data_IF_071176235864
#
_entry.id   IF_071176235864
#
_cell.length_a   1.000
_cell.length_b   1.000
_cell.length_c   1.000
_cell.angle_alpha   90.00
_cell.angle_beta   90.00
_cell.angle_gamma   90.00
#
_symmetry.space_group_name_H-M   'P 1'
#
loop_
_entity.id
_entity.type
_entity.pdbx_description
1 polymer ?
#
# COMPACT_ATOMS: atom_id res chain seq x y z
N UNK A 1 10.00 -8.27 -5.24
CA UNK A 1 11.01 -6.94 -5.72
C UNK A 1 11.66 -7.11 -4.52
N UNK A 2 13.89 -7.04 -5.14
CA UNK A 2 15.42 -7.22 -4.44
C UNK A 2 15.40 -6.01 -4.05
N UNK A 3 16.06 -5.58 -3.13
CA UNK A 3 16.96 -4.45 -3.10
C UNK A 3 18.38 -4.43 -2.59
N UNK A 4 19.41 -4.35 -3.42
CA UNK A 4 20.76 -3.81 -3.06
C UNK A 4 20.86 -3.82 -2.10
N UNK A 5 22.21 -4.37 -1.59
CA UNK A 5 22.82 -3.77 0.12
C UNK A 5 23.09 -2.21 0.07
N UNK A 6 23.62 -2.05 -1.19
CA UNK A 6 24.17 -0.77 -1.32
C UNK A 6 23.38 0.60 -1.71
N UNK A 7 22.11 0.16 -1.60
CA UNK A 7 20.79 1.18 -2.25
C UNK A 7 20.19 1.69 -1.04
N UNK A 8 19.23 2.49 -1.09
CA UNK A 8 17.80 2.95 -0.34
C UNK A 8 16.92 2.99 -1.33
N UNK A 9 15.98 2.73 -1.24
CA UNK A 9 14.52 2.34 -2.00
C UNK A 9 13.12 3.55 -1.35
N UNK A 10 12.66 4.02 -1.78
CA UNK A 10 11.49 4.52 -1.01
C UNK A 10 10.50 4.03 -2.47
N UNK A 11 9.37 3.54 -1.80
CA UNK A 11 7.96 3.32 -2.60
C UNK A 11 6.99 3.94 -2.08
N UNK A 12 6.09 4.80 -3.33
CA UNK A 12 5.28 5.24 -2.80
C UNK A 12 4.07 4.65 -3.40
N UNK A 13 2.75 5.08 -3.26
CA UNK A 13 1.50 4.43 -4.04
C UNK A 13 1.97 2.87 -4.55
N UNK A 14 2.24 2.11 -3.89
CA UNK A 14 2.77 0.95 -5.08
C UNK A 14 2.06 -0.65 -3.88
N UNK A 15 1.40 -0.91 -5.44
CA UNK A 15 0.36 -2.27 -5.29
C UNK A 15 1.55 -3.62 -5.19
N UNK A 16 1.89 -4.49 -3.94
CA UNK A 16 3.01 -5.54 -4.45
C UNK A 16 1.74 -6.69 -3.67
N UNK A 17 1.78 -7.35 -5.19
CA UNK A 17 1.04 -8.51 -4.68
C UNK A 17 1.12 -9.85 -5.91
N UNK A 18 0.42 -10.82 -5.16
CA UNK A 18 0.80 -12.26 -6.09
C UNK A 18 1.94 -12.33 -6.41
N UNK A 19 2.85 -12.15 -5.41
CA UNK A 19 4.50 -12.60 -5.73
C UNK A 19 4.86 -13.78 -5.07
N UNK A 20 5.49 -14.36 -5.61
CA UNK A 20 6.30 -15.82 -5.29
C UNK A 20 7.85 -16.15 -4.65
N UNK A 21 8.21 -16.26 -3.65
CA UNK A 21 9.66 -16.47 -3.86
C UNK A 21 9.62 -18.20 -3.33
N UNK A 22 10.06 -18.58 -4.73
CA UNK A 22 9.70 -20.08 -4.56
C UNK A 22 11.53 -20.65 -3.58
N UNK A 23 11.29 -21.74 -3.60
CA UNK A 23 12.94 -22.49 -3.49
C UNK A 23 13.12 -23.04 -4.99
N UNK A 24 14.34 -22.48 -5.45
CA UNK A 24 15.06 -22.58 -6.09
C UNK A 24 15.85 -23.46 -5.77
N UNK A 25 16.57 -24.34 -5.15
CA UNK A 25 17.74 -24.80 -4.66
C UNK A 25 17.18 -26.32 -4.19
N UNK A 26 18.04 -27.09 -4.94
CA UNK A 26 17.54 -28.67 -3.78
C UNK A 26 18.49 -28.61 -2.54
N UNK A 27 18.99 -27.30 -1.59
CA UNK A 27 19.57 -27.53 -1.09
C UNK A 27 18.45 -27.19 0.60
N UNK A 28 17.42 -27.05 0.17
CA UNK A 28 16.13 -27.50 1.14
C UNK A 28 16.12 -26.04 1.41
N UNK A 29 16.30 -25.12 1.27
CA UNK A 29 15.93 -23.41 1.73
C UNK A 29 15.40 -23.09 1.10
N UNK A 30 14.33 -22.46 1.51
CA UNK A 30 13.19 -21.88 0.81
C UNK A 30 13.16 -20.42 0.78
N UNK A 31 12.64 -19.68 -0.50
CA UNK A 31 12.42 -18.31 -0.63
C UNK A 31 12.45 -17.30 0.36
N UNK A 32 12.49 -16.34 0.79
CA UNK A 32 12.31 -15.46 1.30
C UNK A 32 12.31 -14.23 0.83
N UNK A 33 11.26 -13.33 1.28
CA UNK A 33 10.45 -11.59 0.93
C UNK A 33 10.05 -12.46 -0.31
N UNK A 34 8.56 -12.55 -0.22
CA UNK A 34 8.13 -13.23 -1.55
C UNK A 34 7.58 -11.99 -1.84
N UNK A 35 6.99 -10.62 -1.52
CA UNK A 35 6.96 -9.40 -2.14
C UNK A 35 8.10 -8.79 -2.23
N UNK A 36 8.63 -8.18 -1.03
CA UNK A 36 9.65 -7.43 -0.83
C UNK A 36 11.42 -8.37 -0.42
N UNK A 37 12.33 -8.41 -0.79
CA UNK A 37 13.38 -8.81 -0.15
C UNK A 37 14.80 -7.75 -0.38
N UNK A 38 15.29 -7.64 0.62
CA UNK A 38 16.62 -6.82 0.48
C UNK A 38 17.56 -6.76 1.47
N UNK A 39 18.89 -6.67 1.56
CA UNK A 39 19.90 -6.13 2.33
C UNK A 39 19.94 -4.89 2.15
N UNK A 40 19.45 -3.71 2.09
CA UNK A 40 19.01 -2.37 2.42
C UNK A 40 17.87 -1.60 3.30
N UNK A 41 17.88 -0.50 3.73
CA UNK A 41 16.60 -0.04 4.44
C UNK A 41 15.43 0.47 3.39
N UNK A 42 14.30 0.50 3.43
CA UNK A 42 13.50 0.89 2.57
C UNK A 42 12.40 1.37 3.19
N UNK A 43 12.05 2.13 2.57
CA UNK A 43 10.85 3.29 2.68
C UNK A 43 9.47 3.49 2.00
N UNK A 44 8.66 2.47 2.86
CA UNK A 44 7.39 2.29 2.03
C UNK A 44 6.06 2.84 2.39
N UNK A 45 5.49 4.00 1.46
CA UNK A 45 4.58 4.96 2.34
C UNK A 45 3.37 4.64 1.49
N UNK A 46 2.18 4.86 2.08
CA UNK A 46 0.92 4.27 0.76
C UNK A 46 0.94 3.30 0.48
N UNK A 47 1.59 2.61 0.84
CA UNK A 47 1.71 0.90 -0.30
C UNK A 47 0.50 -0.56 0.77
N UNK A 48 0.00 -0.92 -0.41
CA UNK A 48 -0.26 -2.02 -0.32
C UNK A 48 0.77 -3.13 -0.29
N UNK A 49 1.19 -4.00 0.52
CA UNK A 49 1.63 -5.30 0.08
C UNK A 49 1.18 -6.19 0.83
N UNK A 50 0.41 -7.10 -0.36
CA UNK A 50 -0.93 -8.29 -0.04
C UNK A 50 -0.66 -9.60 -0.86
N UNK A 51 -1.09 -10.48 -0.70
CA UNK A 51 -1.25 -11.76 -1.24
C UNK A 51 0.39 -12.46 -1.69
N UNK A 52 1.03 -12.06 -1.13
CA UNK A 52 2.83 -12.64 -1.45
C UNK A 52 3.18 -13.87 -0.58
N UNK A 53 3.67 -14.47 -1.07
CA UNK A 53 4.11 -15.77 -0.39
C UNK A 53 5.87 -16.06 -0.74
N UNK A 54 6.28 -16.61 0.21
CA UNK A 54 7.59 -17.08 0.77
C UNK A 54 7.44 -19.02 0.73
N UNK A 55 8.71 -19.32 0.72
CA UNK A 55 8.31 -20.62 0.92
C UNK A 55 9.05 -20.86 2.53
N UNK A 56 10.00 -19.91 2.82
CA UNK A 56 10.45 -19.42 4.25
C UNK A 56 9.99 -18.46 5.03
N UNK A 57 10.35 -17.29 4.92
CA UNK A 57 10.11 -16.32 5.61
C UNK A 57 9.80 -15.26 5.12
N UNK A 58 9.32 -14.40 5.41
CA UNK A 58 9.17 -12.63 4.91
C UNK A 58 7.92 -12.76 3.79
N UNK A 59 7.07 -13.70 4.05
CA UNK A 59 5.96 -13.68 2.63
C UNK A 59 5.45 -12.55 1.83
N UNK A 60 5.14 -11.21 3.10
CA UNK A 60 5.06 -9.61 2.25
C UNK A 60 6.78 -9.30 2.14
N UNK A 61 7.22 -8.94 3.38
CA UNK A 61 8.80 -8.44 3.69
C UNK A 61 9.99 -9.26 4.10
N UNK A 62 10.84 -9.62 3.79
CA UNK A 62 12.18 -9.64 4.20
C UNK A 62 13.57 -8.64 3.94
N UNK A 63 13.45 -7.60 4.96
CA UNK A 63 14.15 -6.89 4.88
C UNK A 63 15.52 -7.04 6.15
N UNK A 64 16.33 -5.64 5.91
CA UNK A 64 17.09 -5.47 7.37
C UNK A 64 16.15 -4.74 8.14
N UNK A 65 17.04 -4.27 9.37
CA UNK A 65 16.64 -3.38 10.16
C UNK A 65 16.62 -1.93 9.88
N UNK A 66 16.24 -1.07 10.14
CA UNK A 66 16.24 0.38 9.88
C UNK A 66 15.12 0.96 8.61
N UNK A 67 14.52 0.02 8.25
CA UNK A 67 13.22 0.38 7.32
C UNK A 67 12.19 0.60 7.92
N UNK A 68 11.25 1.24 6.86
CA UNK A 68 10.24 2.70 7.60
C UNK A 68 8.35 2.19 6.65
N UNK A 69 7.71 1.91 7.68
CA UNK A 69 6.35 1.77 6.96
C UNK A 69 5.59 2.76 7.27
N UNK A 70 4.66 3.74 6.67
CA UNK A 70 3.78 4.75 7.10
C UNK A 70 2.68 4.81 6.37
N UNK A 71 1.16 4.57 6.65
CA UNK A 71 0.05 4.67 6.11
C UNK A 71 0.30 3.47 5.00
N UNK A 72 0.75 2.32 5.61
CA UNK A 72 0.55 1.22 4.42
C UNK A 72 0.03 -0.33 4.88
N UNK A 73 -0.36 -1.18 3.99
CA UNK A 73 -0.93 -2.40 4.70
C UNK A 73 0.07 -3.76 4.08
N UNK A 74 0.23 -4.04 5.00
CA UNK A 74 0.98 -5.37 4.63
C UNK A 74 -0.20 -6.53 5.07
N UNK A 75 -1.08 -7.42 4.48
CA UNK A 75 -2.16 -7.87 4.76
C UNK A 75 -2.32 -9.30 3.36
N UNK A 76 -2.83 -10.42 4.44
CA UNK A 76 -3.00 -11.83 3.14
C UNK A 76 -1.66 -12.10 3.03
N UNK A 77 -0.57 -11.96 3.47
CA UNK A 77 0.95 -12.86 2.69
C UNK A 77 0.90 -14.17 3.68
N UNK A 78 1.57 -15.22 2.94
CA UNK A 78 2.03 -16.18 3.14
C UNK A 78 3.26 -16.49 3.55
N UNK A 79 3.55 -17.45 4.45
CA UNK A 79 5.05 -18.15 4.44
C UNK A 79 4.91 -19.60 4.56
N UNK A 80 5.72 -19.96 4.19
CA UNK A 80 5.60 -22.02 4.23
C UNK A 80 6.49 -22.68 5.21
N UNK A 81 7.19 -22.15 5.68
CA UNK A 81 7.75 -22.51 6.87
C UNK A 81 6.79 -23.71 7.97
N UNK A 82 7.92 -24.44 8.37
CA UNK A 82 6.95 -25.22 9.37
C UNK A 82 6.16 -24.56 10.60
N UNK A 83 6.94 -23.57 11.25
CA UNK A 83 6.88 -22.95 12.23
C UNK A 83 5.38 -21.77 12.27
N UNK A 84 5.16 -21.65 10.83
CA UNK A 84 3.63 -21.19 10.66
C UNK A 84 4.09 -19.19 11.31
N UNK A 85 5.21 -19.17 10.89
CA UNK A 85 5.20 -17.27 11.48
C UNK A 85 6.33 -17.04 10.56
N UNK A 86 6.13 -15.06 10.52
CA UNK A 86 6.77 -14.26 9.87
C UNK A 86 6.28 -14.54 8.52
N UNK A 87 4.43 -14.32 8.17
CA UNK A 87 3.71 -14.38 6.89
C UNK A 87 4.10 -12.97 6.12
N UNK A 88 3.87 -12.07 6.89
CA UNK A 88 3.83 -10.64 6.40
C UNK A 88 5.20 -9.87 6.44
N UNK A 89 5.82 -10.09 8.07
CA UNK A 89 7.40 -9.65 7.98
C UNK A 89 8.24 -10.35 8.79
N UNK A 90 9.87 -10.74 8.13
CA UNK A 90 10.70 -10.95 9.03
C UNK A 90 11.10 -10.32 10.93
N UNK A 91 11.13 -9.21 9.76
CA UNK A 91 11.87 -7.89 10.91
C UNK A 91 10.86 -7.17 11.14
N UNK A 92 11.20 -6.09 12.50
CA UNK A 92 10.56 -5.51 12.80
C UNK A 92 11.10 -4.04 12.41
N UNK A 93 10.16 -3.05 12.02
CA UNK A 93 10.37 -1.99 10.94
C UNK A 93 10.28 -0.75 12.08
N UNK A 94 10.51 0.23 11.66
CA UNK A 94 10.36 1.80 12.03
C UNK A 94 8.86 2.02 11.68
N UNK A 95 7.99 2.23 12.42
CA UNK A 95 6.56 3.29 12.45
C UNK A 95 6.54 4.49 12.29
N UNK A 96 6.10 4.52 11.48
CA UNK A 96 5.65 5.99 10.68
C UNK A 96 4.65 6.25 11.02
N UNK A 97 3.56 5.39 11.87
CA UNK A 97 1.90 5.74 11.94
C UNK A 97 0.91 5.35 10.55
N UNK A 98 -0.32 4.85 11.01
CA UNK A 98 -1.01 4.46 10.07
C UNK A 98 -0.48 2.92 9.19
N UNK A 99 -0.13 2.65 9.79
CA UNK A 99 -0.39 1.07 9.22
C UNK A 99 -1.10 0.06 9.65
N UNK A 100 -1.76 -0.75 8.98
CA UNK A 100 -2.40 -2.37 9.04
C UNK A 100 -1.73 -3.48 8.99
N UNK A 101 -1.47 -4.40 9.73
CA UNK A 101 -1.41 -5.88 9.49
C UNK A 101 -2.08 -6.94 9.59
N UNK A 102 -2.61 -7.19 8.79
CA UNK A 102 -3.15 -8.99 8.92
C UNK A 102 -2.83 -10.02 8.22
N UNK A 103 -2.75 -11.18 8.98
CA UNK A 103 -3.40 -11.57 10.02
C UNK A 103 -1.96 -11.16 10.92
N UNK A 104 -2.12 -10.30 12.48
CA UNK A 104 -1.11 -10.78 13.59
C UNK A 104 0.25 -11.68 13.27
N UNK A 105 1.16 -11.56 14.08
CA UNK A 105 1.91 -11.83 14.40
C UNK A 105 1.39 -13.32 15.33
N UNK A 106 2.18 -15.03 14.47
CA UNK A 106 1.54 -16.06 15.47
C UNK A 106 2.09 -15.90 16.95
N UNK A 107 0.92 -16.12 17.98
CA UNK A 107 1.30 -15.49 19.11
C UNK A 107 1.91 -16.63 19.99
N UNK A 108 2.07 -17.97 19.44
CA UNK A 108 2.66 -19.07 19.96
C UNK A 108 3.90 -19.44 19.70
N UNK A 109 4.85 -18.31 18.78
CA UNK A 109 6.03 -17.84 18.63
C UNK A 109 6.86 -16.80 18.86
N UNK A 110 7.59 -16.98 19.45
CA UNK A 110 8.53 -15.94 20.24
C UNK A 110 9.34 -15.15 19.00
N UNK A 111 9.66 -15.74 18.20
CA UNK A 111 10.21 -15.65 17.12
C UNK A 111 9.26 -14.44 15.74
N UNK A 112 8.29 -14.72 15.91
CA UNK A 112 7.45 -13.93 14.73
C UNK A 112 7.09 -12.21 15.54
N UNK A 113 6.70 -12.01 14.44
CA UNK A 113 6.82 -10.28 15.14
C UNK A 113 5.88 -9.44 14.24
N UNK A 114 5.54 -8.51 14.96
CA UNK A 114 4.07 -7.68 13.83
C UNK A 114 5.12 -6.90 13.38
N UNK A 115 5.25 -6.66 11.68
CA UNK A 115 5.78 -5.75 10.86
C UNK A 115 6.23 -4.00 11.69
N UNK A 116 5.36 -3.70 12.88
CA UNK A 116 6.09 -2.85 13.46
C UNK A 116 5.55 -2.43 14.69
N UNK A 117 6.17 -2.19 16.17
CA UNK A 117 5.94 -2.23 17.67
C UNK A 117 4.13 -1.80 17.92
N UNK A 118 3.79 -0.69 16.55
CA UNK A 118 2.64 0.01 17.28
C UNK A 118 1.39 -0.47 15.93
N UNK A 119 1.60 -1.51 15.08
CA UNK A 119 0.62 -1.32 14.02
C UNK A 119 -0.33 -2.12 14.46
N UNK A 120 -1.56 -1.46 13.43
CA UNK A 120 -2.47 -1.98 13.79
C UNK A 120 -3.07 -2.74 13.19
N UNK A 121 -3.22 -4.38 14.13
CA UNK A 121 -3.69 -5.77 13.52
C UNK A 121 -5.21 -5.73 13.58
N UNK A 122 -5.57 -5.76 12.10
CA UNK A 122 -6.97 -5.81 11.55
C UNK A 122 -7.35 -6.22 10.51
N UNK A 123 -7.98 -6.85 10.03
CA UNK A 123 -8.51 -7.16 8.49
C UNK A 123 -8.83 -6.02 7.94
N UNK A 124 -7.93 -5.70 6.77
CA UNK A 124 -7.99 -4.48 6.14
C UNK A 124 -9.00 -3.99 5.05
N UNK A 125 -10.11 -5.77 4.81
CA UNK A 125 -10.56 -5.69 4.20
C UNK A 125 -10.52 -5.26 2.55
N UNK A 126 -9.56 -5.58 1.92
CA UNK A 126 -9.05 -5.30 0.85
C UNK A 126 -10.18 -5.93 -0.42
N UNK A 127 -10.35 -5.34 -1.54
CA UNK A 127 -10.82 -6.03 -2.39
C UNK A 127 -10.06 -6.63 -3.52
N UNK A 128 -9.94 -7.12 -4.73
CA UNK A 128 -9.51 -7.95 -5.81
C UNK A 128 -8.54 -6.95 -6.38
N UNK A 129 -7.80 -7.21 -6.94
CA UNK A 129 -6.57 -6.69 -7.68
C UNK A 129 -7.38 -6.70 -9.00
N UNK A 130 -7.46 -5.13 -9.68
CA UNK A 130 -8.01 -4.55 -10.68
C UNK A 130 -8.04 -3.46 -11.24
N UNK A 131 -8.32 -3.02 -12.37
CA UNK A 131 -7.85 -1.63 -12.87
C UNK A 131 -9.41 -0.67 -11.64
N UNK A 132 -8.82 -0.15 -11.36
CA UNK A 132 -9.57 1.17 -10.24
C UNK A 132 -9.61 2.73 -10.80
N UNK A 133 -9.92 2.29 -12.34
CA UNK A 133 -9.29 3.89 -13.26
C UNK A 133 -8.34 4.61 -12.96
N UNK A 134 -7.42 3.94 -12.79
CA UNK A 134 -5.80 4.61 -12.70
C UNK A 134 -5.02 3.84 -13.94
N UNK A 135 -3.48 4.58 -14.02
CA UNK A 135 -2.66 4.49 -14.86
C UNK A 135 -2.20 2.56 -14.32
N UNK A 136 -2.09 2.15 -12.96
CA UNK A 136 -1.89 1.11 -13.04
C UNK A 136 -2.92 0.00 -12.15
N UNK A 137 -3.17 -0.87 -12.07
CA UNK A 137 -4.11 -1.68 -11.03
C UNK A 137 -3.62 -1.62 -9.43
N UNK A 138 -4.72 -1.75 -8.76
CA UNK A 138 -4.67 -1.78 -7.35
C UNK A 138 -5.39 -2.41 -6.74
N UNK A 139 -5.24 -2.63 -5.55
CA UNK A 139 -5.92 -3.17 -4.42
C UNK A 139 -6.64 -2.44 -3.65
N UNK A 140 -8.59 -2.04 -4.52
CA UNK A 140 -9.58 -1.11 -3.42
C UNK A 140 -9.82 -1.54 -2.22
N UNK A 141 -10.46 -0.90 -1.71
CA UNK A 141 -11.12 -0.79 0.09
C UNK A 141 -12.49 -1.08 0.06
N UNK A 142 -12.84 -2.43 0.44
CA UNK A 142 -14.22 -2.68 1.23
C UNK A 142 -15.04 -1.23 1.52
N UNK A 143 -16.23 -0.72 1.67
CA UNK A 143 -16.83 0.32 2.24
C UNK A 143 -17.06 0.51 3.78
N UNK A 144 -16.68 -0.83 4.37
CA UNK A 144 -16.49 -0.93 5.76
C UNK A 144 -14.56 -1.33 6.40
N UNK A 145 -14.46 -0.98 5.72
CA UNK A 145 -12.64 -1.26 6.01
C UNK A 145 -12.05 -0.54 7.04
N UNK A 146 -11.06 -0.57 7.70
CA UNK A 146 -10.95 0.15 8.50
C UNK A 146 -9.58 0.62 8.63
N UNK A 147 -8.99 0.55 7.22
CA UNK A 147 -7.94 1.30 6.41
C UNK A 147 -8.56 2.41 6.03
N UNK A 148 -9.88 2.73 5.75
CA UNK A 148 -10.40 4.38 5.45
C UNK A 148 -10.47 4.81 6.64
N UNK A 149 -9.78 5.95 6.55
CA UNK A 149 -9.46 7.41 7.24
C UNK A 149 -8.37 6.52 8.38
N UNK A 150 -8.01 5.55 8.24
CA UNK A 150 -6.95 4.82 9.10
C UNK A 150 -5.65 5.35 8.95
N UNK A 151 -5.27 6.28 7.77
CA UNK A 151 -3.72 6.88 8.13
C UNK A 151 -3.49 7.80 9.28
N UNK A 152 -2.25 8.20 8.60
CA UNK A 152 -1.96 9.82 9.55
C UNK A 152 -1.56 10.36 8.07
N UNK A 153 -2.16 11.93 8.33
CA UNK A 153 -2.48 12.89 7.63
C UNK A 153 -0.64 13.43 7.42
N UNK A 154 0.62 13.37 8.28
CA UNK A 154 1.71 14.16 8.14
C UNK A 154 2.37 13.73 7.04
N UNK A 155 2.58 12.41 6.47
CA UNK A 155 2.80 11.66 5.08
C UNK A 155 2.48 11.00 4.39
N UNK A 156 1.09 11.88 4.12
CA UNK A 156 0.30 11.31 2.73
C UNK A 156 1.51 11.90 1.72
N UNK A 157 1.30 10.81 0.52
CA UNK A 157 1.54 11.05 -0.93
C UNK A 157 0.06 12.35 -1.29
N UNK A 158 0.15 12.93 -2.36
CA UNK A 158 -0.46 14.21 -2.55
C UNK A 158 -1.96 13.85 -3.15
N UNK A 159 -1.90 12.61 -3.90
CA UNK A 159 -2.49 11.93 -4.33
C UNK A 159 -2.35 10.10 -4.35
N UNK A 160 -2.95 9.54 -4.74
CA UNK A 160 -2.79 7.95 -5.32
C UNK A 160 -2.47 7.70 -6.80
N UNK A 161 -2.68 6.37 -7.09
CA UNK A 161 -1.90 6.00 -8.54
C UNK A 161 -3.23 6.19 -9.02
N UNK A 162 -4.49 6.81 -8.80
CA UNK A 162 -5.04 6.75 -9.86
C UNK A 162 -5.58 8.18 -10.34
N UNK A 163 -4.98 8.79 -8.92
CA UNK A 163 -4.75 10.57 -9.67
C UNK A 163 -6.01 11.48 -8.15
N UNK A 164 -6.85 10.53 -7.25
CA UNK A 164 -7.44 10.95 -6.52
C UNK A 164 -6.35 11.42 -5.22
N UNK A 165 -7.25 12.88 -5.11
CA UNK A 165 -6.35 13.65 -4.03
C UNK A 165 -6.49 12.89 -2.48
N UNK A 166 -4.64 13.40 -1.62
CA UNK A 166 -4.93 12.50 -0.43
C UNK A 166 -4.97 14.14 0.73
N UNK A 167 -5.51 14.01 1.82
CA UNK A 167 -6.58 12.68 2.32
C UNK A 167 -7.93 13.44 1.78
N UNK A 168 -8.62 12.11 1.65
CA UNK A 168 -10.69 12.30 1.40
C UNK A 168 -10.92 11.76 2.75
N UNK A 169 -12.01 12.81 2.99
CA UNK A 169 -12.67 12.24 4.60
C UNK A 169 -13.85 10.98 3.33
N UNK A 170 -13.27 9.64 3.41
CA UNK A 170 -13.74 8.36 2.64
C UNK A 170 -15.35 7.97 3.91
N UNK A 171 -15.02 7.92 5.05
CA UNK A 171 -15.79 7.36 6.02
C UNK A 171 -17.15 8.53 6.27
N UNK A 172 -16.88 9.46 5.62
CA UNK A 172 -17.92 10.58 5.61
C UNK A 172 -18.69 11.41 6.81
N UNK A 173 -17.56 11.38 8.20
CA UNK A 173 -17.52 12.39 9.12
C UNK A 173 -17.10 13.28 9.53
N UNK A 174 -17.17 13.82 7.95
CA UNK A 174 -16.46 15.63 8.25
C UNK A 174 -14.96 15.39 8.56
N UNK A 175 -14.47 14.68 8.55
CA UNK A 175 -12.46 14.89 8.76
C UNK A 175 -11.97 13.59 7.53
N UNK A 176 -11.06 14.42 6.54
CA UNK A 176 -10.31 13.99 5.78
C UNK A 176 -9.24 13.39 6.65
N UNK A 177 -8.88 12.12 6.48
CA UNK A 177 -7.91 11.76 6.73
C UNK A 177 -7.09 10.69 5.81
N UNK A 178 -5.60 10.11 6.04
CA UNK A 178 -5.67 9.30 4.33
C UNK A 178 -5.59 8.11 4.86
N UNK A 179 -5.88 7.63 3.88
CA UNK A 179 -6.53 6.22 3.99
C UNK A 179 -4.96 5.30 4.19
N UNK A 180 -4.60 4.17 5.09
CA UNK A 180 -3.47 2.90 4.92
C UNK A 180 -3.98 1.86 3.77
N UNK A 181 -2.81 2.19 3.23
CA UNK A 181 -2.67 1.70 1.67
C UNK A 181 -2.42 2.40 0.22
N UNK A 182 -2.26 1.90 -0.36
CA UNK A 182 -1.70 2.54 -2.24
C UNK A 182 -3.13 2.66 -2.31
N UNK A 183 -4.01 2.67 -2.00
CA UNK A 183 -5.48 3.06 -2.76
C UNK A 183 -6.29 4.32 -1.81
N UNK A 184 -7.09 5.39 -2.14
CA UNK A 184 -7.91 6.05 -1.26
C UNK A 184 -9.34 5.67 -1.90
N UNK A 185 -9.98 5.61 -0.55
CA UNK A 185 -11.73 5.41 -1.06
C UNK A 185 -12.25 6.53 -1.06
N UNK A 186 -13.70 6.96 -2.12
CA UNK A 186 -13.82 7.94 -2.37
C UNK A 186 -13.34 8.86 -3.12
N UNK A 187 -11.93 8.81 -3.48
CA UNK A 187 -11.32 9.98 -3.85
C UNK A 187 -11.50 9.61 -5.66
N UNK A 188 -11.32 10.60 -6.64
CA UNK A 188 -11.10 10.15 -7.59
C UNK A 188 -10.56 11.26 -8.46
N UNK A 189 -9.61 11.17 -9.35
CA UNK A 189 -8.98 11.97 -10.05
C UNK A 189 -9.64 13.43 -10.79
N UNK A 190 -9.18 14.67 -10.23
CA UNK A 190 -9.63 15.47 -10.55
C UNK A 190 -9.25 15.48 -12.38
N UNK A 191 -9.98 15.56 -13.08
CA UNK A 191 -10.40 15.71 -14.72
C UNK A 191 -10.59 17.40 -14.87
N UNK A 192 -9.29 17.89 -15.35
CA UNK A 192 -9.58 19.26 -15.36
C UNK A 192 -10.45 19.68 -16.84
N UNK A 193 -11.73 19.98 -16.90
CA UNK A 193 -12.27 20.21 -17.67
C UNK A 193 -11.84 21.16 -18.42
N UNK A 194 -10.94 21.50 -19.59
CA UNK A 194 -11.19 22.70 -20.09
C UNK A 194 -11.94 23.11 -20.94
N UNK A 195 -12.58 24.64 -19.77
CA UNK A 195 -13.80 25.00 -20.22
C UNK A 195 -13.63 26.09 -21.34
N UNK A 196 -13.05 25.51 -22.42
CA UNK A 196 -13.65 26.29 -23.58
C UNK A 196 -14.56 26.96 -23.57
N UNK A 197 -14.74 28.27 -22.89
CA UNK A 197 -15.57 28.98 -23.16
C UNK A 197 -15.60 29.86 -24.68
N UNK A 198 -16.33 29.28 -25.53
CA UNK A 198 -16.76 29.31 -26.60
C UNK A 198 -17.66 30.61 -26.78
N UNK A 199 -16.75 32.16 -26.90
CA UNK A 199 -17.11 33.67 -26.64
C UNK A 199 -17.97 33.61 -28.22
N UNK A 200 -19.22 33.02 -28.05
CA UNK A 200 -20.22 33.83 -28.91
C UNK A 200 -20.23 35.41 -29.00
N UNK A 201 -19.35 36.19 -29.44
CA UNK A 201 -19.77 38.21 -29.47
C UNK A 201 -20.76 38.20 -30.63
N UNK A 202 -21.70 38.54 -29.65
CA UNK A 202 -22.79 39.25 -30.62
C UNK A 202 -22.87 39.91 -31.58
N UNK A 203 -22.94 39.52 -32.80
CA UNK A 203 -22.42 40.09 -34.06
C UNK A 203 -23.69 41.78 -34.06
N UNK A 204 -23.11 42.95 -33.75
CA UNK A 204 -23.76 43.91 -33.71
C UNK A 204 -23.95 44.24 -35.68
N UNK A 205 -25.40 43.90 -36.01
CA UNK A 205 -25.66 44.57 -37.30
C UNK A 205 -25.92 45.94 -36.96
N UNK A 206 -25.20 46.85 -37.04
CA UNK A 206 -25.36 48.44 -37.80
C UNK A 206 -26.27 48.41 -38.78
N UNK A 207 -27.89 48.56 -38.99
CA UNK A 207 -28.25 49.51 -40.06
C UNK A 207 -28.24 50.59 -40.33
N UNK A 208 -27.72 50.66 -41.43
CA UNK A 208 -27.71 51.90 -42.47
C UNK A 208 -28.32 52.38 -42.33
N UNK A 209 -29.07 53.88 -42.40
CA UNK A 209 -30.17 54.95 -42.66
C UNK A 209 -31.48 54.92 -42.40
#
# INVERSE_FOLDING_TARGET
MYIHPASRATMTNMTITGNRAADEQEDGKGGLGGGIAGGAPITCANCTIARNHAEEHGGGIYNVPGSTLVNSIVAYNTAGNPWGMSANCRTNMEDGGGNIQYPGRNPNSRNDRDCTDSITVVDPKLEDLRNNGGALETIGLQADSPAIDGGTNNTCATADPRGGMRPFDGNGDGRADCDSGAFEYGAWPIIPVDLEVVGYLPRVVRGNR
#
